data_IF_818928817464
#
_entry.id   IF_818928817464
#
_cell.length_a   1.000
_cell.length_b   1.000
_cell.length_c   1.000
_cell.angle_alpha   90.00
_cell.angle_beta   90.00
_cell.angle_gamma   90.00
#
_symmetry.space_group_name_H-M   'P 1'
#
loop_
_entity.id
_entity.type
_entity.pdbx_description
1 polymer ?
#
# COMPACT_ATOMS: atom_id res chain seq x y z
N UNK A 1 -5.41 0.98 11.54
CA UNK A 1 -5.85 2.53 12.05
C UNK A 1 -6.75 3.03 11.05
N UNK A 2 -7.67 3.83 10.91
CA UNK A 2 -8.48 4.28 10.10
C UNK A 2 -8.02 4.31 8.86
N UNK A 3 -7.35 4.80 7.85
CA UNK A 3 -6.36 4.78 6.62
C UNK A 3 -6.91 3.24 6.32
N UNK A 4 -5.89 2.25 7.87
CA UNK A 4 -5.76 0.97 6.94
C UNK A 4 -7.53 0.39 6.23
N UNK A 5 -8.31 0.52 7.42
CA UNK A 5 -9.90 0.10 7.38
C UNK A 5 -9.96 0.41 5.53
N UNK A 6 -9.70 1.77 5.46
CA UNK A 6 -10.67 2.35 4.29
C UNK A 6 -9.89 1.96 3.01
N UNK A 7 -8.58 1.42 3.22
CA UNK A 7 -7.41 0.88 1.84
C UNK A 7 -8.30 -0.90 1.26
N UNK A 8 -8.68 -0.86 3.08
CA UNK A 8 -8.95 -3.00 2.48
C UNK A 8 -10.36 -2.62 1.92
N UNK A 9 -11.33 -1.53 2.67
CA UNK A 9 -12.30 -1.61 1.95
C UNK A 9 -12.23 -1.36 0.40
N UNK A 10 -11.51 -0.28 0.36
CA UNK A 10 -11.60 0.20 -1.21
C UNK A 10 -10.74 -1.48 -2.33
N UNK A 11 -9.96 -1.92 -1.72
CA UNK A 11 -9.96 -3.23 -2.29
C UNK A 11 -10.87 -4.49 -2.78
N UNK A 12 -11.29 -4.57 -1.47
CA UNK A 12 -13.01 -4.99 -1.59
C UNK A 12 -13.82 -4.68 -2.21
N UNK A 13 -14.15 -3.51 -2.59
CA UNK A 13 -14.96 -2.83 -3.83
C UNK A 13 -14.36 -2.80 -5.10
N UNK A 14 -13.25 -2.94 -5.02
CA UNK A 14 -12.47 -3.36 -6.41
C UNK A 14 -12.32 -4.93 -6.68
N UNK A 15 -12.42 -5.76 -5.56
CA UNK A 15 -12.27 -7.10 -6.17
C UNK A 15 -10.73 -7.69 -5.73
N UNK A 16 -10.15 -6.42 -5.36
CA UNK A 16 -8.50 -6.48 -4.99
C UNK A 16 -8.06 -7.48 -3.90
N UNK A 17 -8.90 -7.88 -2.86
CA UNK A 17 -8.91 -7.58 -1.32
C UNK A 17 -7.58 -8.68 -0.91
N UNK A 18 -7.64 -9.51 -1.88
CA UNK A 18 -6.24 -11.20 -1.60
C UNK A 18 -4.74 -10.46 -1.64
N UNK A 19 -4.60 -8.81 -2.52
CA UNK A 19 -3.19 -8.17 -2.28
C UNK A 19 -2.55 -7.73 -1.40
N UNK A 20 -3.63 -7.34 -0.52
CA UNK A 20 -3.98 -6.57 0.60
C UNK A 20 -3.88 -6.70 2.10
N UNK A 21 -2.76 -7.22 2.84
CA UNK A 21 -2.61 -7.81 3.88
C UNK A 21 -1.90 -6.69 5.28
N UNK A 22 -1.71 -7.48 6.50
CA UNK A 22 -1.16 -6.97 7.64
C UNK A 22 0.07 -7.57 7.15
N UNK A 23 1.01 -6.55 7.49
CA UNK A 23 2.57 -7.04 7.67
C UNK A 23 1.90 -7.62 9.31
N UNK A 24 2.81 -8.57 9.36
CA UNK A 24 2.91 -9.51 11.10
C UNK A 24 4.11 -8.80 11.86
N UNK A 25 4.95 -7.77 11.34
CA UNK A 25 5.77 -7.30 12.41
C UNK A 25 5.82 -5.58 12.36
N UNK A 26 6.40 -4.82 13.02
CA UNK A 26 6.70 -3.51 13.21
C UNK A 26 7.81 -3.21 12.05
N UNK A 27 7.63 -2.50 10.78
CA UNK A 27 8.29 -1.71 10.02
C UNK A 27 8.56 -0.19 10.10
N UNK A 28 10.17 0.20 10.41
CA UNK A 28 10.12 1.20 10.26
C UNK A 28 10.72 2.07 8.82
N UNK A 29 10.08 3.25 8.22
CA UNK A 29 9.78 3.36 6.93
C UNK A 29 9.30 4.94 7.59
N UNK A 30 9.41 5.86 6.21
CA UNK A 30 8.64 7.01 6.27
C UNK A 30 7.38 7.15 7.02
N UNK A 31 6.58 6.61 6.77
CA UNK A 31 5.52 6.77 8.29
C UNK A 31 5.61 6.70 9.26
N UNK A 32 6.89 6.39 9.76
CA UNK A 32 7.13 6.25 11.34
C UNK A 32 7.56 7.58 11.99
N UNK A 33 8.28 8.63 11.81
CA UNK A 33 8.22 9.30 11.70
C UNK A 33 7.11 10.51 12.15
N UNK A 34 6.46 10.26 10.42
CA UNK A 34 4.87 10.85 10.54
C UNK A 34 4.16 10.53 11.39
N UNK A 35 4.04 9.72 11.65
CA UNK A 35 3.03 9.33 12.98
C UNK A 35 3.64 9.09 14.30
N UNK A 36 4.99 9.46 14.64
CA UNK A 36 5.57 9.99 15.59
C UNK A 36 4.75 11.41 16.48
N UNK A 37 4.51 12.41 15.16
CA UNK A 37 4.21 13.65 15.19
C UNK A 37 2.73 13.66 15.03
N UNK A 38 2.05 12.31 15.01
CA UNK A 38 0.74 12.96 15.28
C UNK A 38 0.06 13.22 13.50
N UNK A 39 0.50 12.59 12.54
CA UNK A 39 -0.28 12.74 11.34
C UNK A 39 -0.40 11.13 10.74
N UNK A 40 -1.57 10.35 10.53
CA UNK A 40 -1.77 9.62 10.71
C UNK A 40 -1.07 9.09 9.45
N UNK A 41 -0.03 8.20 9.33
CA UNK A 41 0.39 7.57 7.82
C UNK A 41 -0.03 6.53 7.66
N UNK A 42 -0.12 5.41 6.74
CA UNK A 42 0.45 4.02 6.34
C UNK A 42 0.98 3.76 5.14
N UNK A 43 2.08 2.66 5.34
CA UNK A 43 2.78 2.51 4.28
C UNK A 43 2.36 1.06 3.40
N UNK A 44 2.10 0.85 2.45
CA UNK A 44 1.77 0.13 1.21
C UNK A 44 2.85 -1.03 0.40
N UNK A 45 3.57 -1.61 1.05
CA UNK A 45 4.67 -2.24 0.68
C UNK A 45 4.78 -3.67 0.21
N UNK A 46 5.28 -4.43 -0.19
CA UNK A 46 5.62 -6.00 -0.66
C UNK A 46 7.17 -5.92 0.13
N UNK A 47 6.66 -7.52 0.58
CA UNK A 47 7.90 -7.97 1.17
C UNK A 47 7.89 -9.23 0.79
N UNK A 48 7.51 -9.63 -0.30
CA UNK A 48 7.56 -11.04 -1.12
C UNK A 48 7.95 -10.59 -2.63
N UNK A 49 9.55 -9.77 -2.31
CA UNK A 49 10.51 -9.28 -3.30
C UNK A 49 11.65 -9.48 -3.17
N UNK A 50 12.13 -10.57 -4.00
CA UNK A 50 13.66 -10.79 -3.62
C UNK A 50 14.57 -10.20 -4.09
N UNK A 51 14.62 -9.07 -4.94
CA UNK A 51 15.75 -8.22 -5.73
C UNK A 51 15.85 -7.39 -5.08
N UNK A 52 15.01 -7.31 -3.84
CA UNK A 52 15.40 -5.72 -3.01
C UNK A 52 16.45 -5.96 -2.37
N UNK A 53 17.20 -4.02 -2.92
CA UNK A 53 18.47 -3.91 -2.18
C UNK A 53 19.80 -5.08 -3.23
N UNK A 54 19.15 -5.13 -4.36
CA UNK A 54 20.47 -6.20 -5.28
C UNK A 54 20.40 -5.58 -6.56
N UNK A 55 21.18 -5.88 -7.39
CA UNK A 55 21.65 -5.26 -8.81
C UNK A 55 20.82 -5.91 -9.79
N UNK A 56 19.51 -6.64 -9.59
CA UNK A 56 18.80 -7.60 -10.04
C UNK A 56 17.60 -6.94 -9.92
N UNK A 57 17.25 -5.78 -9.40
CA UNK A 57 16.72 -4.80 -8.91
C UNK A 57 15.82 -4.01 -9.74
N UNK A 58 15.84 -4.30 -11.19
CA UNK A 58 15.84 -3.84 -12.38
C UNK A 58 14.39 -3.30 -13.34
N UNK A 59 14.06 -2.74 -14.11
CA UNK A 59 13.13 -2.55 -15.07
C UNK A 59 12.11 -4.05 -15.50
N UNK A 60 12.86 -5.05 -15.64
CA UNK A 60 11.68 -6.25 -16.09
C UNK A 60 11.06 -7.19 -14.72
N UNK A 61 11.57 -6.79 -13.46
CA UNK A 61 10.79 -6.89 -12.18
C UNK A 61 9.53 -6.08 -12.02
N UNK A 62 9.30 -5.52 -13.20
CA UNK A 62 8.25 -4.22 -12.52
C UNK A 62 7.38 -4.63 -13.23
N UNK A 63 5.48 -4.84 -12.71
CA UNK A 63 4.33 -5.30 -13.36
C UNK A 63 3.39 -4.13 -13.36
N UNK A 64 3.28 -3.82 -14.58
CA UNK A 64 2.07 -2.72 -14.83
C UNK A 64 0.46 -3.07 -13.98
N UNK A 65 0.32 -4.56 -14.16
CA UNK A 65 -0.57 -5.30 -13.22
C UNK A 65 -0.56 -4.80 -12.02
N UNK A 66 0.49 -4.92 -11.46
CA UNK A 66 0.73 -4.52 -9.81
C UNK A 66 0.40 -3.07 -9.48
N UNK A 67 0.81 -2.21 -10.15
CA UNK A 67 0.58 -0.71 -10.17
C UNK A 67 -0.17 -0.36 -10.32
N UNK A 68 -1.45 -1.20 -11.63
CA UNK A 68 -3.01 -0.55 -12.03
C UNK A 68 -3.66 -0.93 -10.23
N UNK A 69 -3.35 -2.14 -9.74
CA UNK A 69 -3.87 -2.74 -8.48
C UNK A 69 -3.56 -1.70 -7.33
N UNK A 70 -2.70 -1.19 -7.23
CA UNK A 70 -2.15 -0.38 -6.14
C UNK A 70 -2.73 1.24 -6.29
N UNK A 71 -2.13 1.46 -7.55
CA UNK A 71 -3.17 3.01 -8.23
C UNK A 71 -4.64 2.52 -7.99
N UNK A 72 -5.27 1.80 -8.89
CA UNK A 72 -6.81 1.73 -8.61
C UNK A 72 -7.40 2.16 -7.03
N UNK A 73 -6.69 1.52 -6.23
CA UNK A 73 -6.93 1.01 -5.12
C UNK A 73 -6.98 2.39 -4.08
N UNK A 74 -5.73 2.74 -3.93
CA UNK A 74 -5.43 4.37 -3.64
C UNK A 74 -6.32 5.43 -4.07
N UNK A 75 -6.34 5.23 -5.63
CA UNK A 75 -7.48 6.57 -6.19
C UNK A 75 -8.58 6.35 -5.65
N UNK A 76 -9.45 5.19 -5.23
CA UNK A 76 -10.58 4.68 -5.02
C UNK A 76 -11.15 5.40 -3.60
N UNK A 77 -9.85 5.13 -2.73
CA UNK A 77 -10.58 5.57 -1.13
C UNK A 77 -9.91 6.79 -1.55
N UNK A 78 -9.36 7.84 -2.31
CA UNK A 78 -8.68 9.20 -2.22
C UNK A 78 -10.18 9.73 -2.67
N UNK A 79 -11.07 9.23 -4.03
CA UNK A 79 -12.29 9.77 -4.29
C UNK A 79 -13.67 9.45 -3.21
N UNK A 80 -13.58 8.37 -2.76
CA UNK A 80 -14.15 8.10 -1.72
C UNK A 80 -14.30 8.98 -0.16
N UNK A 81 -13.03 9.52 0.20
CA UNK A 81 -12.69 10.55 1.24
C UNK A 81 -13.37 11.43 0.82
N UNK A 82 -12.88 12.23 -0.18
CA UNK A 82 -13.40 13.65 -1.02
C UNK A 82 -14.91 13.69 -0.92
N UNK A 83 -15.67 12.37 -1.84
CA UNK A 83 -17.13 12.75 -1.57
C UNK A 83 -17.57 12.25 -0.24
N UNK A 84 -16.83 12.36 0.86
CA UNK A 84 -17.74 12.21 2.16
C UNK A 84 -18.19 13.45 2.38
#
# INVERSE_FOLDING_TARGET
AALTRNIFAAADALGQRAYFTYLDRGMTDDHTPLNEIGIPVIDLIDFDFPPWHTAADTLDKISAESLEIVGRVALYDLVQFELK
#
